data_IF_632978324275
#
_entry.id   IF_632978324275
#
_cell.length_a   1.000
_cell.length_b   1.000
_cell.length_c   1.000
_cell.angle_alpha   90.00
_cell.angle_beta   90.00
_cell.angle_gamma   90.00
#
_symmetry.space_group_name_H-M   'P 1'
#
loop_
_entity.id
_entity.type
_entity.pdbx_description
1 polymer ?
#
# COMPACT_ATOMS: atom_id res chain seq x y z
N UNK A 1 -9.88 -2.92 -49.90
CA UNK A 1 -8.39 -2.67 -49.05
C UNK A 1 -9.20 -2.40 -47.88
N UNK A 2 -9.04 -2.66 -46.76
CA UNK A 2 -9.43 -2.67 -45.32
C UNK A 2 -9.66 -1.07 -45.08
N UNK A 3 -10.51 -0.33 -44.54
CA UNK A 3 -11.33 1.19 -43.43
C UNK A 3 -10.93 0.05 -42.15
N UNK A 4 -9.86 0.48 -41.25
CA UNK A 4 -9.92 -0.08 -39.92
C UNK A 4 -10.81 0.55 -39.12
N UNK A 5 -11.97 -0.02 -39.34
CA UNK A 5 -12.84 0.33 -37.85
C UNK A 5 -12.32 0.34 -36.47
N UNK A 6 -12.28 1.48 -36.44
CA UNK A 6 -12.23 2.00 -34.81
C UNK A 6 -12.42 1.73 -33.77
N UNK A 7 -12.94 0.57 -32.85
CA UNK A 7 -13.51 -0.04 -31.75
C UNK A 7 -13.14 1.21 -30.86
N UNK A 8 -14.11 2.03 -30.96
CA UNK A 8 -14.03 2.99 -29.63
C UNK A 8 -14.73 2.32 -28.31
N UNK A 9 -13.76 1.35 -27.39
CA UNK A 9 -14.08 0.84 -25.94
C UNK A 9 -15.28 1.95 -25.63
N UNK A 10 -16.36 2.01 -26.06
CA UNK A 10 -17.53 2.53 -25.38
C UNK A 10 -17.66 2.13 -23.79
N UNK A 11 -17.40 2.11 -22.64
CA UNK A 11 -17.62 1.74 -21.58
C UNK A 11 -19.14 1.34 -21.66
N UNK A 12 -19.89 0.51 -21.40
CA UNK A 12 -21.10 0.02 -21.60
C UNK A 12 -22.00 0.56 -20.74
N UNK A 13 -22.66 1.75 -20.87
CA UNK A 13 -23.91 2.15 -19.98
C UNK A 13 -24.39 1.56 -18.74
N UNK A 14 -24.15 0.58 -18.63
CA UNK A 14 -24.19 -0.59 -17.65
C UNK A 14 -23.14 -0.85 -16.50
N UNK A 15 -22.19 -0.38 -17.09
CA UNK A 15 -20.82 -0.33 -16.16
C UNK A 15 -20.57 0.96 -15.87
N UNK A 16 -21.47 2.04 -16.52
CA UNK A 16 -20.96 3.60 -15.61
C UNK A 16 -21.59 3.63 -14.43
N UNK A 17 -22.66 3.46 -14.38
CA UNK A 17 -23.65 3.77 -13.04
C UNK A 17 -22.86 3.19 -11.97
N UNK A 18 -22.83 1.87 -11.69
CA UNK A 18 -22.21 1.34 -10.48
C UNK A 18 -21.00 1.97 -10.39
N UNK A 19 -20.04 2.41 -11.55
CA UNK A 19 -18.64 2.87 -11.44
C UNK A 19 -18.83 4.28 -11.07
N UNK A 20 -20.19 5.12 -11.22
CA UNK A 20 -20.07 6.71 -11.03
C UNK A 20 -20.49 6.68 -9.53
N UNK A 21 -21.59 5.42 -8.80
CA UNK A 21 -21.80 5.23 -7.43
C UNK A 21 -20.87 5.13 -6.88
N UNK A 22 -20.10 3.85 -7.18
CA UNK A 22 -18.55 3.46 -6.39
C UNK A 22 -17.34 4.82 -6.17
N UNK A 23 -17.25 5.72 -7.61
CA UNK A 23 -16.46 7.34 -7.73
C UNK A 23 -17.21 8.35 -6.12
N UNK A 24 -18.19 8.41 -6.04
CA UNK A 24 -19.16 9.49 -5.38
C UNK A 24 -18.59 8.87 -4.15
N UNK A 25 -19.61 7.42 -3.79
CA UNK A 25 -19.18 7.28 -2.56
C UNK A 25 -17.56 7.18 -2.47
N UNK A 26 -16.73 6.47 -2.73
CA UNK A 26 -15.09 7.41 -2.79
C UNK A 26 -15.40 8.23 -2.49
N UNK A 27 -15.57 8.74 -3.29
CA UNK A 27 -15.14 10.59 -2.89
C UNK A 27 -16.26 10.85 -1.73
N UNK A 28 -16.73 10.54 -0.76
CA UNK A 28 -17.19 11.35 -0.16
C UNK A 28 -17.35 10.13 1.21
N UNK A 29 -16.41 9.38 1.62
CA UNK A 29 -15.87 8.72 2.56
C UNK A 29 -15.21 9.61 3.60
N UNK A 30 -15.50 10.22 4.60
CA UNK A 30 -14.72 10.56 5.61
C UNK A 30 -15.19 9.45 6.94
N UNK A 31 -13.20 9.93 7.00
CA UNK A 31 -12.86 8.45 8.01
C UNK A 31 -13.05 9.35 9.42
N UNK A 32 -13.88 8.93 10.39
CA UNK A 32 -13.39 9.15 11.94
C UNK A 32 -12.30 8.93 12.57
N UNK A 33 -11.63 8.11 11.98
CA UNK A 33 -10.67 7.44 12.64
C UNK A 33 -9.24 7.27 11.82
N UNK A 34 -8.34 7.28 12.20
CA UNK A 34 -6.95 6.47 11.29
C UNK A 34 -5.81 6.05 12.46
N UNK A 35 -5.57 4.78 11.79
CA UNK A 35 -5.12 3.98 12.50
C UNK A 35 -3.21 3.82 11.56
N UNK A 36 -2.54 4.11 11.80
CA UNK A 36 -1.35 3.65 11.09
C UNK A 36 -0.11 2.46 11.45
N UNK A 37 0.34 1.97 10.55
CA UNK A 37 1.62 1.44 10.64
C UNK A 37 2.59 1.23 9.82
N UNK A 38 3.64 1.69 9.83
CA UNK A 38 4.89 1.69 9.21
C UNK A 38 5.62 0.42 9.52
N UNK A 39 6.70 -0.56 8.70
CA UNK A 39 7.14 -1.63 8.79
C UNK A 39 8.08 -1.76 8.08
N UNK A 40 9.17 -0.58 8.71
CA UNK A 40 10.13 -0.30 7.74
C UNK A 40 11.20 -1.75 8.36
N UNK A 41 11.74 -2.20 7.41
CA UNK A 41 12.92 -3.06 7.89
C UNK A 41 14.26 -2.73 7.65
N UNK A 42 14.46 -2.90 8.95
CA UNK A 42 16.24 -2.68 9.87
C UNK A 42 17.17 -3.52 9.72
N UNK A 43 18.39 -3.13 8.31
CA UNK A 43 19.45 -3.77 7.67
C UNK A 43 20.60 -2.78 7.67
N UNK A 44 21.55 -3.38 7.73
CA UNK A 44 23.20 -3.06 7.76
C UNK A 44 23.82 -2.40 6.52
N UNK A 45 22.71 -3.08 5.04
CA UNK A 45 22.46 -2.03 3.56
C UNK A 45 21.83 -0.94 3.87
N UNK A 46 22.34 0.20 3.34
CA UNK A 46 21.56 1.75 3.18
C UNK A 46 20.17 1.66 2.44
N UNK A 47 19.33 1.12 2.54
CA UNK A 47 17.96 0.59 2.09
C UNK A 47 16.96 2.22 2.21
N UNK A 48 17.67 3.25 2.79
CA UNK A 48 16.84 4.31 2.84
C UNK A 48 15.57 4.32 3.54
N UNK A 49 15.32 2.93 4.27
CA UNK A 49 14.21 2.48 4.64
C UNK A 49 13.37 3.79 6.22
N UNK A 50 15.04 4.22 6.65
CA UNK A 50 14.58 5.14 7.36
C UNK A 50 14.07 6.72 7.29
N UNK A 51 14.76 7.10 5.66
CA UNK A 51 14.18 8.33 5.11
C UNK A 51 12.47 7.87 4.49
N UNK A 52 12.02 6.78 4.06
CA UNK A 52 11.26 6.36 3.95
C UNK A 52 9.92 6.18 4.60
N UNK A 53 10.17 5.48 6.16
CA UNK A 53 9.64 6.01 6.92
C UNK A 53 9.49 7.32 7.37
N UNK A 54 10.84 8.02 7.34
CA UNK A 54 10.47 9.85 7.66
C UNK A 54 9.05 10.43 6.55
N UNK A 55 9.31 9.99 5.70
CA UNK A 55 8.40 10.77 4.30
C UNK A 55 7.20 10.15 4.58
N UNK A 56 6.86 8.88 5.20
CA UNK A 56 5.52 8.09 5.80
C UNK A 56 5.14 9.17 6.94
N UNK A 57 5.79 9.31 7.50
CA UNK A 57 5.33 10.16 8.76
C UNK A 57 5.27 11.55 8.49
N UNK A 58 5.37 12.09 7.77
CA UNK A 58 5.47 13.67 6.77
C UNK A 58 4.19 13.89 5.77
N UNK A 59 3.33 12.58 5.36
CA UNK A 59 2.59 12.39 4.86
C UNK A 59 1.24 12.28 6.13
N UNK A 60 1.53 11.46 6.82
CA UNK A 60 0.42 11.73 7.90
C UNK A 60 0.27 12.48 8.47
N UNK A 61 1.31 13.53 8.82
CA UNK A 61 1.42 14.84 9.89
C UNK A 61 0.49 15.74 8.34
N UNK A 62 0.56 15.80 6.99
CA UNK A 62 -0.14 16.93 6.44
C UNK A 62 -2.04 16.33 6.75
N UNK A 63 -2.17 15.29 6.53
CA UNK A 63 -3.48 15.45 6.60
C UNK A 63 -3.77 15.51 8.04
N UNK A 64 -3.11 15.81 8.83
CA UNK A 64 -3.49 15.84 10.38
C UNK A 64 -3.95 14.46 11.08
N UNK A 65 -3.24 13.64 10.72
CA UNK A 65 -3.58 11.93 10.93
C UNK A 65 -2.52 11.61 12.11
N UNK A 66 -2.75 10.75 12.80
CA UNK A 66 -1.55 10.34 13.89
C UNK A 66 -0.07 9.84 13.03
N UNK A 67 0.56 10.13 13.81
CA UNK A 67 1.77 9.28 13.76
C UNK A 67 1.89 7.68 13.96
N UNK A 68 2.26 6.53 12.49
CA UNK A 68 1.88 5.50 12.73
C UNK A 68 3.15 5.21 13.53
N UNK A 69 2.44 3.54 14.17
CA UNK A 69 3.17 2.70 15.15
C UNK A 69 3.99 2.38 13.91
N UNK A 70 5.27 2.20 14.66
CA UNK A 70 6.82 1.44 13.72
C UNK A 70 6.70 0.21 14.26
N UNK A 71 6.69 -0.92 13.75
CA UNK A 71 7.24 -2.14 13.89
C UNK A 71 8.66 -2.68 12.95
N UNK A 72 9.57 -2.67 13.04
CA UNK A 72 10.82 -2.89 12.91
C UNK A 72 10.85 -4.17 12.68
N UNK A 73 11.00 -5.24 11.89
CA UNK A 73 10.83 -6.29 11.71
C UNK A 73 12.63 -6.96 12.10
N UNK A 74 12.71 -7.75 13.59
CA UNK A 74 13.94 -8.28 13.88
C UNK A 74 14.56 -8.89 12.84
N UNK A 75 16.44 -8.77 12.87
CA UNK A 75 16.94 -9.10 12.12
C UNK A 75 17.13 -10.93 12.33
N UNK A 76 17.11 -11.17 13.57
CA UNK A 76 17.01 -12.59 14.29
C UNK A 76 15.75 -13.33 14.28
N UNK A 77 14.14 -12.72 13.97
CA UNK A 77 12.94 -12.89 13.75
C UNK A 77 13.10 -14.63 12.69
N UNK A 78 12.48 -15.36 13.52
CA UNK A 78 12.09 -17.02 12.60
C UNK A 78 11.34 -16.85 11.61
N UNK A 79 10.13 -16.08 11.72
CA UNK A 79 9.10 -15.87 10.61
C UNK A 79 8.54 -14.71 10.82
N UNK A 80 9.31 -13.72 9.75
CA UNK A 80 8.89 -12.50 10.02
C UNK A 80 7.23 -12.16 9.55
N UNK A 81 7.05 -12.88 8.47
CA UNK A 81 5.21 -13.08 8.03
C UNK A 81 4.37 -13.23 9.23
N UNK A 82 4.64 -13.61 10.65
CA UNK A 82 3.85 -13.71 11.37
C UNK A 82 3.50 -12.72 12.35
N UNK A 83 4.69 -12.32 12.76
CA UNK A 83 4.67 -10.79 13.24
C UNK A 83 4.17 -9.76 12.65
N UNK A 84 4.53 -9.65 11.69
CA UNK A 84 3.83 -8.77 10.47
C UNK A 84 2.13 -8.89 10.17
N UNK A 85 2.00 -10.61 10.10
CA UNK A 85 0.07 -10.72 9.99
C UNK A 85 -0.40 -10.47 11.72
N UNK A 86 0.65 -10.78 12.48
CA UNK A 86 -0.22 -10.15 14.03
C UNK A 86 -0.14 -9.03 14.28
N UNK A 87 0.46 -8.07 13.74
CA UNK A 87 0.55 -6.09 13.89
C UNK A 87 -0.51 -6.33 12.85
N UNK A 88 -0.86 -6.63 11.80
CA UNK A 88 -2.01 -6.02 10.91
C UNK A 88 -3.46 -6.59 11.50
N UNK A 89 -3.26 -7.71 11.90
CA UNK A 89 -4.74 -8.44 12.41
C UNK A 89 -5.39 -7.84 14.06
N UNK A 90 -3.62 -6.87 14.90
CA UNK A 90 -4.08 -6.17 15.93
C UNK A 90 -5.08 -4.76 15.20
N UNK A 91 -4.66 -4.49 14.63
CA UNK A 91 -4.96 -3.12 13.76
C UNK A 91 -6.47 -3.55 13.23
N UNK A 92 -7.04 -3.92 12.97
CA UNK A 92 -8.18 -4.32 12.25
C UNK A 92 -9.26 -5.08 13.47
N UNK A 93 -8.70 -5.58 14.35
CA UNK A 93 -9.24 -5.73 16.02
C UNK A 93 -9.54 -4.23 16.45
N UNK A 94 -8.58 -3.56 16.51
CA UNK A 94 -8.67 -2.50 17.07
C UNK A 94 -9.91 -1.37 16.31
N UNK A 95 -9.68 -1.66 15.46
CA UNK A 95 -10.12 -0.50 14.23
C UNK A 95 -12.32 -1.21 14.17
N UNK A 96 -12.18 -2.66 14.39
CA UNK A 96 -13.56 -3.52 14.72
C UNK A 96 -14.32 -2.64 15.89
N UNK A 97 -13.55 -2.36 17.15
CA UNK A 97 -14.04 -1.78 18.10
C UNK A 97 -14.28 -0.42 18.18
N UNK A 98 -13.79 0.59 16.97
CA UNK A 98 -13.75 2.03 16.72
C UNK A 98 -15.28 2.48 16.42
N UNK A 99 -15.78 3.80 17.14
CA UNK A 99 -16.63 4.16 16.22
C UNK A 99 -17.28 5.06 15.02
N UNK A 100 -17.55 4.78 14.06
CA UNK A 100 -17.37 5.29 12.61
C UNK A 100 -16.28 4.68 11.82
N UNK A 101 -16.62 5.21 10.53
CA UNK A 101 -15.36 4.85 10.09
C UNK A 101 -14.01 4.89 9.74
N UNK A 102 -13.37 4.22 9.74
CA UNK A 102 -12.00 3.88 9.82
C UNK A 102 -10.64 3.65 8.79
N UNK A 103 -9.68 4.99 8.36
CA UNK A 103 -8.53 4.13 7.25
C UNK A 103 -7.61 3.40 8.57
N UNK A 104 -7.05 2.44 7.82
CA UNK A 104 -5.66 1.74 7.99
C UNK A 104 -4.87 2.05 7.43
N UNK A 105 -3.94 3.08 7.28
CA UNK A 105 -2.73 2.74 6.27
C UNK A 105 -1.25 2.17 6.68
N UNK A 106 -1.01 1.08 6.29
CA UNK A 106 0.20 0.29 5.87
C UNK A 106 1.22 0.73 5.14
N UNK A 107 2.62 0.97 5.63
CA UNK A 107 3.37 1.22 4.92
C UNK A 107 5.00 0.27 5.08
N UNK A 108 5.27 -0.55 4.06
CA UNK A 108 6.03 -1.16 4.14
C UNK A 108 7.85 -0.35 3.17
N UNK A 109 8.39 -0.29 3.52
CA UNK A 109 9.76 0.17 3.26
C UNK A 109 10.83 -1.37 3.36
N UNK A 110 11.78 -1.72 2.38
CA UNK A 110 12.56 -2.29 2.72
C UNK A 110 13.07 -2.94 1.26
N UNK A 111 13.31 -4.44 1.63
CA UNK A 111 14.08 -5.23 -0.22
C UNK A 111 12.37 -6.19 -0.83
N UNK A 112 11.93 -6.20 -1.88
CA UNK A 112 11.25 -7.23 -2.37
C UNK A 112 11.87 -7.80 -3.42
N UNK A 113 10.88 -9.12 -3.40
CA UNK A 113 12.01 -9.98 -4.86
C UNK A 113 10.93 -11.23 -4.36
N UNK A 114 10.30 -11.03 -6.73
CA UNK A 114 10.08 -12.07 -7.29
C UNK A 114 10.18 -13.55 -6.68
N UNK A 115 9.52 -14.07 -6.20
CA UNK A 115 9.57 -15.76 -6.53
C UNK A 115 8.42 -16.22 -6.85
N UNK A 116 8.48 -16.94 -7.94
CA UNK A 116 7.46 -17.53 -8.52
C UNK A 116 6.55 -17.17 -8.68
N UNK A 117 6.67 -15.56 -9.33
CA UNK A 117 5.35 -14.11 -9.45
C UNK A 117 5.00 -14.18 -8.24
N UNK A 118 5.03 -14.28 -7.29
CA UNK A 118 4.91 -13.79 -6.39
C UNK A 118 6.05 -12.87 -5.21
N UNK A 119 5.39 -11.37 -4.82
CA UNK A 119 5.81 -10.38 -4.05
C UNK A 119 5.94 -11.18 -3.00
N UNK A 120 7.23 -11.61 -2.14
CA UNK A 120 8.06 -11.83 -1.01
C UNK A 120 8.93 -10.21 -0.78
N UNK A 121 8.50 -9.88 0.65
CA UNK A 121 9.29 -8.97 1.15
C UNK A 121 10.78 -10.07 1.94
N UNK A 122 11.70 -9.00 1.65
CA UNK A 122 13.03 -9.74 1.98
C UNK A 122 14.24 -9.32 2.51
N UNK A 123 14.98 -9.64 3.29
CA UNK A 123 16.20 -9.23 4.17
C UNK A 123 17.31 -8.99 2.50
N UNK A 124 18.52 -8.03 2.74
CA UNK A 124 19.14 -7.71 2.20
C UNK A 124 19.80 -8.71 1.20
N UNK A 125 19.84 -10.03 1.78
CA UNK A 125 20.35 -11.53 1.56
C UNK A 125 19.06 -11.87 0.45
N UNK A 126 18.00 -11.28 0.60
CA UNK A 126 16.80 -12.44 -0.19
C UNK A 126 16.78 -13.79 0.60
N UNK A 127 17.33 -14.25 2.09
CA UNK A 127 17.66 -15.57 2.55
C UNK A 127 16.06 -15.61 3.47
N UNK A 128 15.80 -14.53 3.87
CA UNK A 128 15.12 -14.42 5.20
C UNK A 128 13.40 -13.66 4.54
N UNK A 129 12.39 -14.38 4.31
CA UNK A 129 11.57 -13.51 3.49
C UNK A 129 10.09 -13.95 3.71
N UNK A 130 9.26 -13.41 3.59
CA UNK A 130 7.81 -13.57 3.78
C UNK A 130 6.93 -13.29 2.69
N UNK A 131 6.43 -14.30 2.34
CA UNK A 131 4.80 -14.08 1.37
C UNK A 131 4.02 -12.96 1.41
N UNK A 132 4.16 -11.66 0.92
CA UNK A 132 3.05 -10.93 0.85
C UNK A 132 1.23 -10.61 0.65
N UNK A 133 0.98 -11.74 -0.11
CA UNK A 133 -0.22 -12.35 -0.47
C UNK A 133 -0.82 -12.76 0.64
N UNK A 134 0.05 -14.09 1.53
CA UNK A 134 -0.04 -14.82 2.57
C UNK A 134 -0.21 -13.91 4.15
N UNK A 135 0.64 -13.15 3.75
CA UNK A 135 0.93 -12.88 5.35
C UNK A 135 0.39 -11.80 5.13
N UNK A 136 -0.37 -10.79 4.49
CA UNK A 136 -0.90 -9.26 4.49
C UNK A 136 -1.75 -9.68 3.84
N UNK A 137 -2.27 -9.56 2.51
CA UNK A 137 -3.27 -9.39 1.63
C UNK A 137 -4.69 -10.48 2.14
N UNK A 138 -4.25 -11.77 2.31
CA UNK A 138 -5.37 -12.59 2.19
C UNK A 138 -5.80 -12.39 3.96
N UNK A 139 -5.24 -11.30 4.79
CA UNK A 139 -5.93 -11.05 6.27
C UNK A 139 -6.81 -10.15 5.98
N UNK A 140 -6.86 -8.82 4.85
CA UNK A 140 -7.24 -7.77 4.56
C UNK A 140 -8.31 -7.83 3.87
N UNK A 141 -8.35 -8.56 2.89
CA UNK A 141 -9.18 -8.10 1.34
C UNK A 141 -9.98 -9.79 1.28
N UNK A 142 -10.20 -10.12 -0.29
CA UNK A 142 -11.24 -11.47 -0.03
C UNK A 142 -11.08 -12.20 0.74
N UNK A 143 -9.97 -12.98 1.22
CA UNK A 143 -9.59 -14.11 2.40
C UNK A 143 -10.26 -13.45 3.68
N UNK A 144 -10.26 -12.36 3.79
CA UNK A 144 -10.48 -12.09 5.36
C UNK A 144 -12.12 -11.90 5.80
N UNK A 145 -12.31 -12.08 6.97
CA UNK A 145 -13.34 -11.71 7.70
C UNK A 145 -14.17 -9.60 7.15
N UNK A 146 -13.33 -9.19 6.83
CA UNK A 146 -13.57 -7.97 7.00
C UNK A 146 -14.69 -7.76 5.64
N UNK A 147 -15.92 -7.15 6.05
CA UNK A 147 -16.86 -7.05 5.54
C UNK A 147 -17.09 -5.35 4.90
N UNK A 148 -17.76 -4.72 3.84
CA UNK A 148 -18.33 -3.17 4.36
C UNK A 148 -18.98 -2.90 5.03
N UNK A 149 -19.40 -3.86 6.24
CA UNK A 149 -20.55 -3.58 7.15
C UNK A 149 -19.17 -2.85 8.19
N UNK A 150 -18.24 -3.86 8.06
CA UNK A 150 -17.08 -3.06 9.21
C UNK A 150 -16.68 -1.86 9.55
N UNK A 151 -17.16 -1.22 8.19
CA UNK A 151 -16.48 0.79 8.01
C UNK A 151 -15.30 0.32 8.36
N UNK A 152 -14.50 -0.28 7.63
CA UNK A 152 -12.94 -0.42 7.47
C UNK A 152 -12.46 -0.18 6.49
N UNK A 153 -11.79 0.65 5.94
CA UNK A 153 -10.63 0.66 4.68
C UNK A 153 -9.41 0.81 4.93
N UNK A 154 -8.36 0.36 3.92
CA UNK A 154 -6.68 -0.23 4.17
C UNK A 154 -6.12 0.27 3.05
N UNK A 155 -5.17 0.62 3.49
CA UNK A 155 -4.40 1.29 2.27
C UNK A 155 -2.87 0.95 2.97
N UNK A 156 -2.35 -0.19 1.32
CA UNK A 156 -1.28 -0.11 1.69
C UNK A 156 -0.45 0.59 0.62
N UNK A 157 0.81 0.99 1.63
CA UNK A 157 2.32 1.37 0.31
C UNK A 157 3.14 0.41 0.19
N UNK A 158 3.95 -0.23 -0.71
CA UNK A 158 4.98 -0.56 -0.79
C UNK A 158 5.61 -0.17 -1.54
N UNK A 159 7.07 0.07 -0.81
CA UNK A 159 8.01 1.17 -1.05
C UNK A 159 9.30 -0.83 -1.03
N UNK A 160 9.21 -0.86 -1.95
CA UNK A 160 9.81 -2.25 -2.67
C UNK A 160 10.11 -2.94 -3.49
N UNK A 161 11.26 -3.42 -4.26
CA UNK A 161 11.44 -4.24 -5.32
C UNK A 161 10.02 -5.22 -5.48
N UNK A 162 9.95 -5.36 -6.96
CA UNK A 162 8.76 -6.15 -7.42
C UNK A 162 7.53 -5.62 -6.90
N UNK A 163 6.99 -4.53 -6.27
CA UNK A 163 5.88 -4.23 -5.94
C UNK A 163 4.95 -3.93 -6.64
N UNK A 164 5.11 -4.20 -8.32
CA UNK A 164 4.35 -3.91 -8.96
C UNK A 164 3.46 -5.75 -9.46
N UNK A 165 4.41 -6.49 -8.83
CA UNK A 165 3.94 -7.50 -8.92
C UNK A 165 2.11 -7.72 -7.95
N UNK A 166 2.33 -7.91 -7.31
CA UNK A 166 0.58 -7.03 -6.18
C UNK A 166 -0.02 -5.55 -7.15
N UNK A 167 0.47 -4.68 -7.49
CA UNK A 167 -0.46 -4.02 -8.14
C UNK A 167 -1.05 -4.31 -9.49
N UNK A 168 -0.44 -5.06 -10.32
CA UNK A 168 -1.01 -5.49 -11.94
C UNK A 168 -2.03 -6.53 -11.68
N UNK A 169 -2.57 -7.00 -11.00
CA UNK A 169 -3.51 -7.92 -10.63
C UNK A 169 -4.86 -7.60 -9.77
N UNK A 170 -4.59 -6.20 -8.82
CA UNK A 170 -5.31 -6.27 -7.42
C UNK A 170 -6.56 -5.80 -8.12
N UNK A 171 -7.79 -6.20 -8.18
CA UNK A 171 -8.94 -5.71 -8.12
C UNK A 171 -9.49 -6.08 -6.91
N UNK A 172 -9.29 -5.07 -5.84
CA UNK A 172 -10.06 -5.04 -4.65
C UNK A 172 -11.46 -5.35 -4.76
N UNK A 173 -11.89 -6.67 -3.98
CA UNK A 173 -13.42 -7.07 -4.13
C UNK A 173 -14.27 -6.23 -3.97
N UNK A 174 -13.81 -5.80 -2.66
CA UNK A 174 -14.58 -4.60 -1.70
C UNK A 174 -14.46 -3.28 -1.24
N UNK A 175 -13.55 -3.20 -2.45
CA UNK A 175 -12.75 -1.60 -2.24
C UNK A 175 -12.51 -1.14 -0.98
N UNK A 176 -12.11 -2.03 0.02
CA UNK A 176 -12.25 -2.12 1.24
C UNK A 176 -9.86 -1.95 1.47
N UNK A 177 -9.70 -2.64 0.61
CA UNK A 177 -8.11 -2.65 0.36
C UNK A 177 -8.05 -1.61 -0.92
N UNK A 178 -6.68 -1.20 -0.93
CA UNK A 178 -5.64 -0.43 -1.60
C UNK A 178 -4.46 -0.08 -1.37
N UNK A 179 -3.62 -0.69 -3.19
CA UNK A 179 -2.20 -0.88 -3.08
C UNK A 179 -1.49 -0.28 -3.59
N UNK A 180 -0.65 1.23 -3.28
CA UNK A 180 0.27 1.75 -3.73
C UNK A 180 1.11 1.57 -3.88
N UNK A 181 2.23 1.15 -5.10
CA UNK A 181 3.17 1.16 -5.61
C UNK A 181 4.20 1.62 -6.37
N UNK A 182 5.49 1.98 -5.96
CA UNK A 182 6.62 2.92 -7.09
C UNK A 182 6.80 2.39 -8.07
N UNK A 183 5.80 2.27 -9.36
CA UNK A 183 6.04 1.38 -10.83
C UNK A 183 6.94 2.63 -11.45
N UNK A 184 7.62 2.50 -12.80
CA UNK A 184 7.77 2.75 -13.58
C UNK A 184 6.84 2.29 -15.14
N UNK A 185 6.27 3.10 -15.57
CA UNK A 185 5.86 2.40 -16.62
C UNK A 185 6.35 1.99 -17.98
N UNK A 186 7.75 2.40 -18.07
CA UNK A 186 8.59 1.36 -18.79
C UNK A 186 9.52 0.26 -18.05
N UNK A 187 9.89 0.48 -16.93
CA UNK A 187 10.53 -0.79 -16.08
C UNK A 187 9.38 -1.38 -15.14
N UNK A 188 9.60 -2.62 -15.57
CA UNK A 188 9.15 -3.42 -14.48
C UNK A 188 9.65 -3.75 -12.79
N UNK A 189 10.57 -3.06 -13.05
CA UNK A 189 11.10 -2.95 -11.39
C UNK A 189 10.87 -1.70 -10.90
N UNK A 190 10.66 -2.01 -9.42
CA UNK A 190 10.42 -1.07 -8.09
C UNK A 190 11.39 -0.01 -8.39
N UNK A 191 11.64 1.28 -7.86
CA UNK A 191 12.71 1.82 -7.91
C UNK A 191 13.93 1.25 -6.74
N UNK A 192 15.03 0.70 -7.84
CA UNK A 192 16.19 0.63 -6.25
C UNK A 192 16.71 1.46 -5.38
N UNK A 193 16.71 1.13 -4.11
CA UNK A 193 17.41 2.10 -3.36
C UNK A 193 18.54 2.68 -3.96
N UNK A 194 18.57 4.20 -3.42
CA UNK A 194 19.73 5.14 -3.94
C UNK A 194 19.89 5.57 -5.30
N UNK A 195 19.01 5.39 -6.28
CA UNK A 195 19.35 5.71 -7.64
C UNK A 195 18.21 6.98 -7.90
N UNK A 196 16.97 6.81 -7.24
CA UNK A 196 15.95 7.65 -7.23
C UNK A 196 15.18 7.67 -6.50
N UNK A 197 14.48 8.98 -6.33
CA UNK A 197 13.44 9.11 -4.73
C UNK A 197 12.47 7.72 -4.42
N UNK A 198 12.03 7.48 -3.53
CA UNK A 198 11.53 6.31 -3.03
C UNK A 198 9.96 6.65 -3.70
N UNK A 199 9.25 5.73 -3.79
CA UNK A 199 7.64 5.89 -3.69
C UNK A 199 7.11 7.01 -2.71
N UNK A 200 7.31 6.56 -1.56
CA UNK A 200 7.04 7.69 -0.37
C UNK A 200 7.34 9.09 -0.31
N UNK A 201 8.85 9.11 -1.34
CA UNK A 201 9.62 10.41 -1.23
C UNK A 201 9.21 11.01 -2.26
N UNK A 202 8.17 10.67 -3.27
CA UNK A 202 7.36 11.17 -4.76
C UNK A 202 6.48 11.75 -4.17
N UNK A 203 5.63 10.82 -3.45
CA UNK A 203 4.66 10.98 -3.21
C UNK A 203 4.35 12.46 -1.99
N UNK A 204 5.56 12.63 -0.97
CA UNK A 204 5.65 13.84 -0.63
C UNK A 204 5.75 15.01 -0.81
N UNK A 205 6.62 14.35 -2.29
CA UNK A 205 7.08 15.76 -3.33
C UNK A 205 5.70 16.74 -4.07
N UNK A 206 4.95 15.23 -4.65
CA UNK A 206 4.05 15.65 -5.51
C UNK A 206 2.91 16.76 -4.63
N UNK A 207 2.99 16.41 -3.42
CA UNK A 207 1.67 17.25 -2.80
C UNK A 207 1.68 19.03 -3.14
N UNK A 208 0.46 19.87 -3.44
CA UNK A 208 0.48 20.38 -3.69
C UNK A 208 0.51 22.18 -2.80
N UNK A 209 0.88 21.68 -1.60
CA UNK A 209 0.96 22.58 -0.58
C UNK A 209 2.42 23.00 -0.25
N UNK A 210 3.43 22.60 -0.77
CA UNK A 210 4.69 22.90 -1.44
C UNK A 210 5.06 23.80 -1.92
N UNK A 211 4.41 24.47 -3.43
CA UNK A 211 4.33 25.17 -4.31
C UNK A 211 3.94 26.37 -4.40
N UNK A 212 2.88 26.46 -3.14
CA UNK A 212 2.31 27.54 -3.17
C UNK A 212 3.18 28.32 -1.91
N UNK A 213 4.83 28.36 -1.50
CA UNK A 213 5.77 28.95 -0.74
C UNK A 213 6.83 29.46 -1.63
N UNK A 214 7.29 29.23 -3.22
CA UNK A 214 7.74 29.73 -4.34
C UNK A 214 6.76 30.53 -4.79
N UNK A 215 6.59 31.76 -4.69
CA UNK A 215 5.96 32.83 -5.59
C UNK A 215 6.23 33.88 -4.38
#
# INVERSE_FOLDING_TARGET
>A
MSTLSSRCDALALESFEPLMQKLVDQHRRQFANVLALSIPREEDDDTNACKDLGSFQAILRLFDYPKAEEYVIPVDADIPGWDVADKIRGLIRQAMTMTGRTIILIHYGGHGLNRNQELHFCNATGRKHFDVNRNMLDIMDSKSAITDSDNIDIVCIFDSCYSYLVTREYTGHNGVVEILAAVDEDSRLAFSPGLRASFTGKLYAENPQKNAVRS
#
